data_IF_795100821169
#
_entry.id   IF_795100821169
#
_cell.length_a   1.000
_cell.length_b   1.000
_cell.length_c   1.000
_cell.angle_alpha   90.00
_cell.angle_beta   90.00
_cell.angle_gamma   90.00
#
_symmetry.space_group_name_H-M   'P 1'
#
loop_
_entity.id
_entity.type
_entity.pdbx_description
1 polymer ?
#
# COMPACT_ATOMS: atom_id res chain seq x y z
N UNK A 1 -5.92 -6.93 2.68
CA UNK A 1 -4.67 -6.90 2.28
C UNK A 1 -4.22 -7.35 1.05
N UNK A 2 -5.32 -8.20 0.63
CA UNK A 2 -6.31 -8.50 -0.73
C UNK A 2 -5.54 -7.98 -1.93
N UNK A 3 -6.02 -6.60 -2.01
CA UNK A 3 -5.96 -5.57 -2.84
C UNK A 3 -4.68 -5.52 -3.14
N UNK A 4 -3.58 -5.94 -2.20
CA UNK A 4 -2.67 -5.45 -2.62
C UNK A 4 -1.69 -6.65 -3.32
N UNK A 5 -2.10 -7.88 -2.82
CA UNK A 5 -1.60 -8.44 -3.45
C UNK A 5 -2.30 -9.08 -4.64
N UNK A 6 -3.13 -9.12 -4.94
CA UNK A 6 -4.28 -9.28 -5.74
C UNK A 6 -3.47 -8.40 -7.31
N UNK A 7 -2.97 -6.89 -7.35
CA UNK A 7 -2.26 -6.08 -7.50
C UNK A 7 -0.96 -6.44 -8.45
N UNK A 8 -0.26 -7.25 -7.52
CA UNK A 8 0.76 -7.70 -7.33
C UNK A 8 1.17 -8.77 -8.41
N UNK A 9 -0.18 -10.04 -8.09
CA UNK A 9 0.09 -10.85 -9.13
C UNK A 9 -0.73 -10.23 -10.51
N UNK A 10 -1.20 -9.76 -10.44
CA UNK A 10 -2.08 -8.71 -12.15
C UNK A 10 -1.05 -8.64 -12.58
N UNK A 11 0.17 -7.59 -11.71
CA UNK A 11 1.15 -7.13 -12.56
C UNK A 11 1.87 -7.86 -13.10
N UNK A 12 2.35 -8.72 -12.09
CA UNK A 12 3.29 -10.47 -12.35
C UNK A 12 2.87 -11.00 -13.53
N UNK A 13 1.34 -11.37 -13.49
CA UNK A 13 0.49 -11.77 -15.21
C UNK A 13 0.88 -10.79 -16.25
N UNK A 14 0.48 -9.79 -16.25
CA UNK A 14 0.87 -8.79 -17.18
C UNK A 14 2.51 -9.02 -18.16
N UNK A 15 3.22 -8.64 -16.84
CA UNK A 15 4.54 -8.96 -18.01
C UNK A 15 4.91 -9.86 -17.87
N UNK A 16 4.40 -11.73 -17.28
CA UNK A 16 4.23 -13.00 -17.88
C UNK A 16 4.10 -12.94 -19.13
N UNK A 17 2.85 -11.93 -19.76
CA UNK A 17 2.19 -12.22 -20.80
C UNK A 17 3.43 -11.70 -22.22
N UNK A 18 3.46 -10.56 -21.81
CA UNK A 18 4.69 -9.61 -22.35
C UNK A 18 5.93 -10.13 -22.30
N UNK A 19 6.56 -10.51 -21.69
CA UNK A 19 7.77 -11.74 -22.24
C UNK A 19 8.03 -12.87 -22.73
N UNK A 20 6.35 -13.40 -22.63
CA UNK A 20 6.34 -14.60 -23.39
C UNK A 20 6.04 -14.21 -24.87
N UNK A 21 5.28 -13.06 -24.60
CA UNK A 21 5.01 -12.94 -26.55
C UNK A 21 6.46 -12.05 -27.18
N UNK A 22 6.77 -11.45 -25.94
CA UNK A 22 8.58 -10.73 -26.88
C UNK A 22 9.20 -11.79 -27.06
N UNK A 23 9.55 -13.21 -26.80
CA UNK A 23 10.06 -14.35 -27.02
C UNK A 23 9.67 -14.92 -27.70
N UNK A 24 8.44 -15.46 -28.32
CA UNK A 24 7.54 -15.04 -29.63
C UNK A 24 8.14 -14.63 -30.80
N UNK A 25 8.43 -13.08 -30.81
CA UNK A 25 8.68 -12.58 -31.41
C UNK A 25 9.68 -12.54 -31.59
N UNK A 26 10.70 -12.92 -30.98
CA UNK A 26 11.95 -12.65 -31.48
C UNK A 26 12.67 -14.57 -31.53
N UNK A 27 12.36 -15.25 -31.25
CA UNK A 27 12.67 -16.50 -31.53
C UNK A 27 11.70 -17.24 -33.31
N UNK A 28 11.00 -16.46 -33.46
CA UNK A 28 10.02 -16.34 -34.78
C UNK A 28 10.60 -15.80 -35.68
N UNK A 29 11.14 -14.59 -35.14
CA UNK A 29 11.03 -13.21 -36.02
C UNK A 29 11.48 -13.65 -37.69
N UNK A 30 12.38 -14.01 -38.16
CA UNK A 30 12.92 -14.42 -39.09
C UNK A 30 12.34 -15.51 -40.37
N UNK A 31 11.87 -16.42 -39.89
CA UNK A 31 11.55 -17.58 -40.63
C UNK A 31 9.93 -17.88 -40.59
N UNK A 32 9.54 -17.38 -39.51
CA UNK A 32 8.28 -17.79 -39.34
C UNK A 32 7.52 -16.28 -39.73
N UNK A 33 8.32 -15.05 -39.90
CA UNK A 33 7.22 -13.60 -40.32
C UNK A 33 7.01 -13.46 -41.73
N UNK A 34 8.18 -14.43 -42.43
CA UNK A 34 7.78 -14.32 -44.02
C UNK A 34 6.42 -15.12 -44.31
N UNK A 35 6.65 -16.29 -43.47
CA UNK A 35 5.70 -17.14 -44.04
C UNK A 35 4.35 -16.83 -43.30
N UNK A 36 3.91 -15.86 -41.79
CA UNK A 36 2.94 -15.97 -40.96
C UNK A 36 2.81 -14.40 -40.57
N UNK A 37 2.72 -12.98 -41.70
CA UNK A 37 2.49 -12.27 -41.21
C UNK A 37 1.57 -11.31 -40.24
N UNK A 38 0.30 -11.93 -40.16
CA UNK A 38 -0.58 -12.15 -39.19
C UNK A 38 0.11 -12.28 -38.02
N UNK A 39 0.67 -13.48 -37.45
CA UNK A 39 1.31 -13.58 -35.95
C UNK A 39 1.38 -11.92 -35.08
N UNK A 40 2.45 -11.35 -36.09
CA UNK A 40 2.87 -9.80 -35.58
C UNK A 40 1.73 -8.76 -35.15
N UNK A 41 0.45 -9.05 -36.42
CA UNK A 41 -0.54 -8.14 -36.09
C UNK A 41 -1.25 -8.51 -34.73
N UNK A 42 -1.56 -10.08 -34.45
CA UNK A 42 -1.79 -10.01 -32.98
C UNK A 42 -0.63 -10.12 -31.54
N UNK A 43 0.43 -9.93 -31.84
CA UNK A 43 1.27 -10.25 -30.96
C UNK A 43 1.39 -8.47 -30.51
N UNK A 44 1.47 -8.14 -31.42
CA UNK A 44 2.04 -6.25 -31.18
C UNK A 44 0.79 -5.73 -30.25
N UNK A 45 -0.62 -5.81 -30.61
CA UNK A 45 -1.41 -5.54 -29.86
C UNK A 45 -1.66 -6.54 -28.50
N UNK A 46 -1.06 -8.07 -28.22
CA UNK A 46 -1.34 -8.52 -27.16
C UNK A 46 -0.01 -7.66 -26.33
N UNK A 47 1.04 -7.56 -26.60
CA UNK A 47 2.26 -6.70 -25.91
C UNK A 47 1.78 -5.52 -25.49
N UNK A 48 0.92 -4.91 -26.25
CA UNK A 48 0.82 -3.14 -25.33
C UNK A 48 -0.41 -3.48 -24.39
N UNK A 49 -1.06 -3.99 -25.08
CA UNK A 49 -2.36 -4.25 -23.63
C UNK A 49 -2.12 -5.04 -22.66
N UNK A 50 -0.96 -6.00 -22.44
CA UNK A 50 -0.48 -6.77 -21.36
C UNK A 50 0.74 -5.52 -20.63
N UNK A 51 1.34 -4.93 -21.15
CA UNK A 51 2.32 -3.49 -20.95
C UNK A 51 1.29 -2.67 -19.88
N UNK A 52 0.06 -2.54 -20.58
CA UNK A 52 -0.57 -1.09 -19.81
C UNK A 52 -1.55 -2.15 -18.89
N UNK A 53 -1.93 -3.64 -18.47
CA UNK A 53 -2.76 -4.01 -17.82
C UNK A 53 -1.29 -4.24 -16.50
N UNK A 54 -0.43 -4.12 -16.58
CA UNK A 54 0.65 -4.56 -15.87
C UNK A 54 1.14 -2.94 -15.14
N UNK A 55 1.22 -1.75 -16.21
CA UNK A 55 1.39 -0.44 -15.56
C UNK A 55 -0.07 -0.11 -15.00
N UNK A 56 -1.36 -0.24 -15.20
CA UNK A 56 -2.55 -0.09 -14.24
C UNK A 56 -2.65 -0.60 -13.25
N UNK A 57 -2.46 -1.95 -13.44
CA UNK A 57 -1.87 -2.12 -11.65
C UNK A 57 -0.90 -2.08 -10.75
N UNK A 58 0.21 -1.33 -11.45
CA UNK A 58 1.38 -0.83 -10.18
C UNK A 58 0.64 0.19 -10.14
N UNK A 59 0.17 1.05 -10.76
CA UNK A 59 -0.44 2.60 -10.17
C UNK A 59 -1.94 2.24 -9.36
N UNK A 60 -2.70 0.96 -9.25
CA UNK A 60 -3.41 0.90 -8.41
C UNK A 60 -2.43 0.63 -6.77
N UNK A 61 -1.57 -0.16 -7.15
CA UNK A 61 -0.67 -0.55 -6.01
C UNK A 61 0.03 0.85 -5.13
N UNK A 62 0.34 1.17 -6.07
CA UNK A 62 0.81 2.89 -5.46
C UNK A 62 -0.51 3.90 -4.87
N UNK A 63 -1.37 3.93 -5.73
CA UNK A 63 -2.15 4.47 -4.68
C UNK A 63 -2.99 3.77 -3.23
N UNK A 64 -2.85 2.31 -3.32
CA UNK A 64 -3.20 1.50 -1.93
C UNK A 64 -2.21 2.10 -1.08
N UNK A 65 -1.10 1.83 -1.44
CA UNK A 65 0.08 2.11 -0.33
C UNK A 65 0.06 3.48 0.28
N UNK A 66 0.08 4.63 -0.97
CA UNK A 66 -0.38 5.79 -0.56
C UNK A 66 -1.75 6.63 0.24
N UNK A 67 -2.70 5.95 0.18
CA UNK A 67 -3.82 5.65 1.03
C UNK A 67 -3.48 5.51 2.54
N UNK A 68 -2.84 4.24 2.27
CA UNK A 68 -2.44 3.60 3.80
C UNK A 68 -1.54 4.03 4.58
N UNK A 69 -0.64 5.03 3.99
CA UNK A 69 0.45 5.77 4.35
C UNK A 69 -0.18 6.98 4.89
N UNK A 70 -1.02 7.54 4.21
CA UNK A 70 -1.39 9.33 4.96
C UNK A 70 -2.75 8.40 5.98
N UNK A 71 -3.60 7.34 5.77
CA UNK A 71 -3.96 6.96 6.88
C UNK A 71 -3.34 6.88 8.67
N UNK A 72 -2.42 6.20 8.20
CA UNK A 72 -0.92 6.21 9.25
C UNK A 72 -1.03 7.49 9.74
N UNK A 73 -0.28 8.18 8.92
CA UNK A 73 -0.36 9.67 8.99
C UNK A 73 -1.31 10.45 9.98
N UNK A 74 -2.30 10.41 9.33
CA UNK A 74 -3.60 11.03 10.11
C UNK A 74 -3.91 10.34 11.42
N UNK A 75 -3.96 9.10 11.49
CA UNK A 75 -3.48 8.88 13.14
C UNK A 75 -2.48 8.92 13.99
N UNK A 76 -1.66 8.99 13.34
CA UNK A 76 -0.21 9.88 14.34
C UNK A 76 -0.32 11.12 14.43
N UNK A 77 -1.20 11.63 13.92
CA UNK A 77 -1.66 13.31 14.17
C UNK A 77 -2.37 13.67 14.87
N UNK A 78 -3.27 12.59 14.90
CA UNK A 78 -4.87 12.40 15.67
C UNK A 78 -4.19 11.73 17.13
N UNK A 79 -3.45 11.15 17.16
CA UNK A 79 -2.98 10.16 18.47
C UNK A 79 -2.02 11.10 18.94
N UNK A 80 -1.52 13.08 18.17
CA UNK A 80 -0.85 13.73 19.41
C UNK A 80 -1.59 14.43 20.57
N UNK A 81 -1.33 13.95 21.72
CA UNK A 81 -2.31 13.95 22.90
C UNK A 81 -2.54 15.50 22.98
N UNK A 82 -3.92 15.59 22.71
CA UNK A 82 -4.79 17.08 23.36
C UNK A 82 -3.81 17.31 24.36
N UNK A 83 -3.30 18.89 24.69
CA UNK A 83 -2.65 19.24 25.60
C UNK A 83 -3.69 19.42 26.74
N UNK A 84 -4.87 19.65 26.66
CA UNK A 84 -5.59 18.99 27.40
C UNK A 84 -6.14 18.29 28.33
N UNK A 85 -5.76 17.01 27.50
CA UNK A 85 -5.75 15.39 28.20
C UNK A 85 -4.90 15.34 29.08
N UNK A 86 -3.47 15.68 28.35
CA UNK A 86 -1.92 16.14 29.56
C UNK A 86 -2.36 16.86 30.43
N UNK A 87 -2.91 17.67 30.30
CA UNK A 87 -3.32 19.19 31.52
C UNK A 87 -3.97 18.40 32.62
N UNK A 88 -5.38 17.82 32.26
CA UNK A 88 -6.18 16.92 32.76
C UNK A 88 -5.51 15.55 34.33
N UNK A 89 -4.93 14.71 33.37
CA UNK A 89 -4.05 13.69 33.95
C UNK A 89 -2.76 14.25 34.93
N UNK A 90 -2.61 15.32 34.40
CA UNK A 90 -1.71 16.19 35.36
C UNK A 90 -2.35 16.58 36.61
N UNK A 91 -3.21 17.21 36.24
CA UNK A 91 -4.16 17.86 37.50
C UNK A 91 -4.73 16.89 38.35
N UNK A 92 -5.20 15.91 38.30
CA UNK A 92 -5.77 14.34 38.45
C UNK A 92 -4.69 13.92 39.41
N UNK A 93 -3.38 13.47 38.78
CA UNK A 93 -2.27 13.26 39.88
C UNK A 93 -1.87 13.97 40.72
N UNK A 94 -1.93 15.37 40.65
CA UNK A 94 -1.72 16.45 42.10
C UNK A 94 -2.97 16.21 42.69
N UNK A 95 -3.95 15.96 42.51
CA UNK A 95 -5.76 16.25 43.20
C UNK A 95 -5.31 15.18 44.12
N UNK A 96 -5.09 13.53 43.43
CA UNK A 96 -5.01 12.12 44.12
C UNK A 96 -3.58 12.07 45.29
N UNK A 97 -2.38 12.80 44.57
CA UNK A 97 -1.13 13.24 45.84
C UNK A 97 -1.57 14.09 46.84
N UNK A 98 -2.49 15.00 46.67
CA UNK A 98 -3.56 15.93 47.97
C UNK A 98 -4.24 15.35 48.89
N UNK A 99 -5.37 14.31 48.42
CA UNK A 99 -6.04 13.82 49.13
C UNK A 99 -5.54 12.18 50.04
N UNK A 100 -4.13 11.67 49.36
CA UNK A 100 -3.76 10.78 49.88
C UNK A 100 -3.05 11.09 50.88
N UNK A 101 -2.44 12.04 51.12
CA UNK A 101 -1.39 13.10 51.78
C UNK A 101 -2.24 13.59 53.15
N UNK A 102 -3.85 14.25 53.05
CA UNK A 102 -5.03 14.16 53.94
C UNK A 102 -5.45 13.27 54.75
N UNK A 103 -5.52 12.01 53.88
CA UNK A 103 -6.48 10.96 54.13
C UNK A 103 -5.24 10.33 55.47
N UNK A 104 -3.47 10.49 55.30
CA UNK A 104 -2.42 9.97 56.10
C UNK A 104 -2.66 10.43 57.27
N UNK A 105 -2.57 11.98 56.88
CA UNK A 105 -2.90 12.75 58.20
C UNK A 105 -4.06 12.47 59.56
N UNK A 106 -4.92 11.91 58.72
CA UNK A 106 -6.27 11.31 59.52
C UNK A 106 -6.11 10.34 60.40
N UNK A 107 -4.95 9.29 60.03
CA UNK A 107 -5.08 8.06 60.50
C UNK A 107 -3.50 8.28 61.70
N UNK A 108 -3.21 9.65 61.84
CA UNK A 108 -1.98 9.51 63.20
C UNK A 108 -2.44 10.35 63.81
N UNK A 109 -3.58 10.87 64.25
CA UNK A 109 -4.27 11.34 65.09
C UNK A 109 -5.64 9.91 65.89
#
# INVERSE_FOLDING_TARGET
MDAIKESLINMSFGFGIMAFAYAIAVFLGDDFRSIHSWIDYVLSPLIVASYLFAVLNVVRLAFNIFLKLLYILYLWLDSKPNNEDVSKAKCDKKRLKRLNKKGRLRNEW
#
